data_IF_416402093100
#
_entry.id   IF_416402093100
#
_cell.length_a   1.000
_cell.length_b   1.000
_cell.length_c   1.000
_cell.angle_alpha   90.00
_cell.angle_beta   90.00
_cell.angle_gamma   90.00
#
_symmetry.space_group_name_H-M   'P 1'
#
loop_
_entity.id
_entity.type
_entity.pdbx_description
1 polymer ?
#
# COMPACT_ATOMS: atom_id res chain seq x y z
N UNK A 1 17.48 12.86 -14.18
CA UNK A 1 17.36 12.00 -12.67
C UNK A 1 17.26 10.67 -13.10
N UNK A 2 17.75 9.74 -12.58
CA UNK A 2 17.89 7.95 -12.92
C UNK A 2 16.65 8.11 -11.72
N UNK A 3 15.58 7.31 -12.30
CA UNK A 3 14.46 6.74 -11.27
C UNK A 3 14.79 5.78 -10.46
N UNK A 4 15.01 5.55 -9.15
CA UNK A 4 15.33 4.36 -8.99
C UNK A 4 14.86 2.74 -9.22
N UNK A 5 15.18 1.86 -9.12
CA UNK A 5 14.43 0.95 -10.11
C UNK A 5 13.12 -0.12 -9.04
N UNK A 6 13.02 0.76 -7.82
CA UNK A 6 11.74 0.85 -6.82
C UNK A 6 10.82 1.48 -7.06
N UNK A 7 11.08 2.82 -7.78
CA UNK A 7 10.35 3.66 -8.46
C UNK A 7 9.82 3.72 -10.16
N UNK A 8 10.28 2.51 -10.50
CA UNK A 8 10.09 2.72 -12.25
C UNK A 8 8.64 2.54 -12.46
N UNK A 9 7.69 1.90 -11.77
CA UNK A 9 6.12 2.17 -12.26
C UNK A 9 4.99 3.34 -10.87
N UNK A 10 6.14 4.15 -10.26
CA UNK A 10 5.79 4.43 -9.05
C UNK A 10 4.24 5.69 -9.64
N UNK A 11 3.95 5.34 -11.01
CA UNK A 11 3.09 6.18 -11.99
C UNK A 11 1.80 5.70 -11.91
N UNK A 12 1.89 4.02 -11.78
CA UNK A 12 1.06 3.58 -12.51
C UNK A 12 -0.65 3.43 -12.14
N UNK A 13 -1.55 3.26 -12.77
CA UNK A 13 -2.75 3.77 -12.43
C UNK A 13 -3.24 3.16 -13.49
N UNK A 14 -5.23 3.01 -13.30
CA UNK A 14 -6.04 1.73 -13.94
C UNK A 14 -6.11 2.69 -15.52
N UNK A 15 -6.26 1.77 -16.39
CA UNK A 15 -6.34 2.12 -18.07
C UNK A 15 -4.90 2.34 -18.29
N UNK A 16 -3.90 2.53 -17.81
CA UNK A 16 -2.26 2.51 -17.85
C UNK A 16 -1.32 1.19 -18.50
N UNK A 17 -1.47 1.19 -19.83
CA UNK A 17 -0.26 -0.10 -19.98
C UNK A 17 0.62 -0.64 -19.57
N UNK A 18 0.41 -1.48 -18.44
CA UNK A 18 1.67 -2.35 -17.73
C UNK A 18 2.07 -3.77 -17.58
N UNK A 19 3.14 -4.48 -17.95
CA UNK A 19 3.55 -5.90 -17.41
C UNK A 19 5.43 -5.99 -17.49
N UNK A 20 5.27 -5.81 -16.07
CA UNK A 20 6.97 -5.53 -15.31
C UNK A 20 7.32 -6.54 -14.38
N UNK A 21 7.95 -6.88 -14.04
CA UNK A 21 8.67 -8.10 -13.12
C UNK A 21 7.97 -7.79 -11.63
N UNK A 22 8.36 -8.79 -10.73
CA UNK A 22 8.26 -8.29 -9.37
C UNK A 22 9.56 -8.88 -8.76
N UNK A 23 10.47 -7.66 -8.28
CA UNK A 23 11.57 -7.62 -7.57
C UNK A 23 11.67 -8.55 -6.83
N UNK A 24 10.85 -9.66 -5.77
CA UNK A 24 10.60 -9.57 -4.42
C UNK A 24 11.20 -11.01 -3.69
N UNK A 25 12.34 -10.75 -2.97
CA UNK A 25 13.09 -11.71 -2.72
C UNK A 25 12.20 -13.04 -2.54
N UNK A 26 12.46 -14.08 -2.96
CA UNK A 26 12.39 -15.73 -2.79
C UNK A 26 10.94 -15.71 -3.95
N UNK A 27 10.65 -14.73 -4.50
CA UNK A 27 9.43 -14.86 -5.88
C UNK A 27 9.96 -14.05 -7.35
N UNK A 28 11.17 -13.37 -7.29
CA UNK A 28 11.46 -12.63 -8.32
C UNK A 28 12.16 -13.29 -9.87
N UNK A 29 11.94 -14.77 -9.41
CA UNK A 29 12.86 -15.30 -11.19
C UNK A 29 12.12 -15.15 -12.34
N UNK A 30 10.94 -15.24 -12.36
CA UNK A 30 9.43 -15.07 -13.28
C UNK A 30 8.21 -14.48 -12.55
N UNK A 31 8.16 -13.91 -11.75
CA UNK A 31 7.15 -13.30 -11.41
C UNK A 31 6.47 -12.08 -11.82
N UNK A 32 5.22 -11.54 -12.33
CA UNK A 32 4.82 -10.96 -13.02
C UNK A 32 3.46 -10.08 -12.51
N UNK A 33 3.64 -8.44 -12.80
CA UNK A 33 2.47 -7.80 -12.53
C UNK A 33 2.40 -6.97 -13.56
N UNK A 34 1.03 -6.03 -13.64
CA UNK A 34 0.19 -5.52 -14.70
C UNK A 34 -1.19 -4.95 -14.62
N UNK A 35 -1.61 -4.38 -15.76
CA UNK A 35 -2.55 -3.88 -16.13
C UNK A 35 -2.99 -4.92 -17.20
N UNK A 36 -4.35 -5.53 -16.97
CA UNK A 36 -5.28 -6.38 -18.12
C UNK A 36 -6.37 -5.38 -18.41
N UNK A 37 -6.18 -4.69 -19.68
CA UNK A 37 -7.29 -3.93 -20.40
C UNK A 37 -8.44 -4.83 -20.76
N UNK A 38 -8.40 -5.91 -20.96
CA UNK A 38 -9.78 -6.51 -21.12
C UNK A 38 -10.60 -6.62 -19.98
N UNK A 39 -9.77 -6.88 -19.22
CA UNK A 39 -10.96 -6.95 -17.65
C UNK A 39 -11.20 -5.73 -17.04
N UNK A 40 -10.14 -4.99 -17.02
CA UNK A 40 -10.15 -3.29 -16.83
C UNK A 40 -9.60 -3.37 -15.05
N UNK A 41 -8.95 -4.49 -14.82
CA UNK A 41 -7.95 -4.58 -13.63
C UNK A 41 -6.67 -4.86 -13.47
N UNK A 42 -6.01 -4.57 -12.31
CA UNK A 42 -4.17 -5.54 -12.13
C UNK A 42 -4.59 -6.33 -12.12
N UNK A 43 -3.26 -7.22 -12.28
CA UNK A 43 -3.04 -8.41 -11.78
C UNK A 43 -1.81 -9.02 -11.57
N UNK A 44 -1.24 -9.58 -11.09
CA UNK A 44 0.16 -10.32 -10.28
C UNK A 44 -0.45 -12.22 -10.64
N UNK A 45 1.06 -12.73 -11.21
CA UNK A 45 1.19 -13.97 -11.12
C UNK A 45 2.65 -14.51 -10.38
N UNK A 46 2.94 -14.85 -9.11
CA UNK A 46 4.09 -15.42 -8.44
C UNK A 46 4.33 -16.36 -8.33
N UNK A 47 5.38 -17.12 -8.67
CA UNK A 47 5.55 -18.26 -8.70
C UNK A 47 7.14 -18.08 -7.38
N UNK A 48 7.18 -18.98 -6.04
CA UNK A 48 7.52 -19.03 -5.57
C UNK A 48 9.61 -19.46 -6.05
N UNK A 49 10.63 -19.18 -5.85
CA UNK A 49 11.92 -19.36 -6.41
C UNK A 49 12.02 -21.09 -5.69
N UNK A 50 13.21 -21.64 -6.93
CA UNK A 50 12.90 -23.46 -6.52
C UNK A 50 11.58 -24.34 -6.62
N UNK A 51 10.35 -23.52 -7.04
CA UNK A 51 9.47 -24.62 -7.19
C UNK A 51 9.41 -24.70 -8.84
N UNK A 52 9.40 -26.29 -9.14
CA UNK A 52 9.43 -26.69 -10.41
C UNK A 52 7.73 -26.47 -11.12
N UNK A 53 6.32 -25.43 -10.16
CA UNK A 53 5.62 -25.77 -10.68
C UNK A 53 5.42 -24.58 -11.94
N UNK A 54 4.83 -25.08 -12.91
CA UNK A 54 4.02 -24.41 -14.12
C UNK A 54 3.07 -23.38 -14.25
N UNK A 55 2.39 -23.66 -12.62
CA UNK A 55 0.99 -22.85 -12.08
C UNK A 55 2.06 -21.98 -10.94
N UNK A 56 1.32 -20.48 -10.75
CA UNK A 56 1.69 -19.57 -9.94
C UNK A 56 1.24 -20.20 -8.52
N UNK A 57 2.06 -20.25 -7.96
CA UNK A 57 1.30 -20.33 -6.16
C UNK A 57 0.39 -19.34 -5.42
N UNK A 58 0.59 -17.76 -5.87
CA UNK A 58 -0.24 -16.79 -6.11
C UNK A 58 -0.39 -16.28 -7.46
N UNK A 59 -2.06 -15.90 -7.47
CA UNK A 59 -2.44 -15.53 -8.76
C UNK A 59 -3.49 -14.92 -8.21
N UNK A 60 -3.31 -13.05 -8.70
CA UNK A 60 -4.55 -12.39 -8.54
C UNK A 60 -5.15 -11.81 -10.42
N UNK A 61 -6.04 -12.38 -10.11
CA UNK A 61 -6.85 -11.82 -11.79
C UNK A 61 -8.00 -11.36 -10.96
N UNK A 62 -8.32 -10.20 -12.16
CA UNK A 62 -9.01 -8.77 -12.16
C UNK A 62 -11.14 -10.40 -12.95
N UNK A 63 -10.19 -11.40 -13.01
CA UNK A 63 -11.65 -12.42 -13.30
C UNK A 63 -12.08 -12.98 -11.93
N UNK A 64 -11.76 -13.03 -10.77
CA UNK A 64 -12.29 -13.57 -10.04
C UNK A 64 -12.55 -12.21 -8.86
N UNK A 65 -11.54 -11.24 -8.71
CA UNK A 65 -11.47 -10.10 -8.01
C UNK A 65 -11.21 -8.94 -8.41
N UNK A 66 -11.68 -7.41 -8.65
CA UNK A 66 -10.96 -6.53 -9.29
C UNK A 66 -10.24 -5.74 -8.52
N UNK A 67 -8.75 -5.55 -9.01
CA UNK A 67 -8.32 -4.77 -8.43
C UNK A 67 -7.88 -3.09 -9.36
N UNK A 68 -8.77 -2.42 -8.63
CA UNK A 68 -8.55 -1.27 -9.60
C UNK A 68 -6.83 0.05 -9.58
N UNK A 69 -6.25 -0.57 -8.34
CA UNK A 69 -5.33 -0.05 -7.94
C UNK A 69 -4.27 -0.33 -7.56
N UNK A 70 -2.81 -0.51 -8.02
CA UNK A 70 -1.73 -1.38 -7.88
C UNK A 70 -1.65 -1.73 -5.88
N UNK A 71 -2.42 -0.67 -5.41
CA UNK A 71 -2.03 -0.38 -4.01
C UNK A 71 -2.99 -2.21 -3.26
N UNK A 72 -3.89 -2.36 -4.21
CA UNK A 72 -4.62 -3.67 -3.79
C UNK A 72 -4.01 -5.34 -4.29
N UNK A 73 -3.03 -4.69 -5.44
CA UNK A 73 -2.33 -5.95 -5.54
C UNK A 73 -1.30 -5.87 -4.34
N UNK A 74 -0.69 -4.92 -3.82
CA UNK A 74 0.63 -4.91 -3.32
C UNK A 74 -0.28 -5.17 -1.70
N UNK A 75 -1.35 -5.00 -1.47
CA UNK A 75 -1.68 -5.66 -0.34
C UNK A 75 -1.95 -6.96 -0.27
N UNK A 76 -2.65 -7.62 -1.45
CA UNK A 76 -2.73 -8.86 -1.58
C UNK A 76 -1.79 -10.01 -1.57
N UNK A 77 -0.67 -9.39 -2.41
CA UNK A 77 0.62 -9.88 -2.08
C UNK A 77 1.21 -10.19 -1.00
N UNK A 78 1.46 -8.80 -0.21
CA UNK A 78 2.53 -8.73 1.60
C UNK A 78 1.40 -9.42 2.74
N UNK A 79 -0.09 -9.55 2.06
CA UNK A 79 -1.08 -10.62 2.72
C UNK A 79 -0.66 -12.28 2.26
N UNK A 80 -0.57 -12.46 0.94
CA UNK A 80 -0.59 -14.11 0.85
C UNK A 80 0.80 -14.66 1.00
N UNK A 81 2.30 -13.93 0.81
CA UNK A 81 3.17 -14.48 0.73
C UNK A 81 3.64 -13.63 1.86
N UNK A 82 3.63 -12.95 3.14
CA UNK A 82 3.30 -12.53 4.10
C UNK A 82 5.15 -11.85 4.44
N UNK A 83 4.87 -10.93 3.48
CA UNK A 83 6.07 -10.13 3.20
C UNK A 83 5.71 -8.62 3.79
N UNK A 84 6.46 -8.19 4.43
CA UNK A 84 6.38 -6.89 5.04
C UNK A 84 5.43 -6.06 3.64
N UNK A 85 5.05 -4.87 3.84
CA UNK A 85 4.79 -4.13 2.84
C UNK A 85 5.60 -2.99 2.22
N UNK A 86 6.87 -2.71 2.51
CA UNK A 86 7.59 -2.04 1.90
C UNK A 86 8.75 -2.50 1.19
N UNK A 87 8.80 -3.83 1.66
CA UNK A 87 9.72 -4.74 0.48
C UNK A 87 8.75 -4.65 -0.60
N UNK A 88 7.06 -5.44 -0.20
CA UNK A 88 6.33 -5.32 -1.22
C UNK A 88 6.20 -4.37 -2.66
N UNK A 89 6.05 -3.21 -1.95
CA UNK A 89 6.08 -1.95 -2.88
C UNK A 89 7.14 -1.37 -3.44
N UNK A 90 8.45 -1.92 -3.03
CA UNK A 90 9.56 -1.64 -3.64
C UNK A 90 9.84 -2.63 -4.69
N UNK A 91 9.56 -3.65 -4.26
CA UNK A 91 9.99 -5.16 -5.43
C UNK A 91 8.81 -5.12 -6.49
N UNK A 92 7.66 -4.16 -6.40
CA UNK A 92 6.76 -3.99 -7.83
C UNK A 92 7.44 -2.49 -8.12
N UNK A 93 8.40 -1.96 -7.55
CA UNK A 93 8.47 -0.80 -8.31
C UNK A 93 7.41 0.22 -7.89
N UNK A 94 6.97 0.33 -7.51
CA UNK A 94 4.99 1.25 -7.17
C UNK A 94 5.99 2.36 -5.71
N UNK A 95 6.95 2.17 -5.22
CA UNK A 95 7.12 3.11 -4.27
C UNK A 95 7.66 4.73 -4.61
N UNK A 96 6.98 5.31 -3.97
CA UNK A 96 7.26 7.27 -4.03
C UNK A 96 9.18 7.30 -4.17
N UNK A 97 9.22 7.85 -5.82
CA UNK A 97 10.68 7.96 -5.67
C UNK A 97 11.62 9.19 -4.72
N UNK A 98 10.59 9.91 -4.05
CA UNK A 98 11.56 10.64 -2.58
C UNK A 98 10.28 10.80 -1.59
N UNK A 99 10.25 9.66 -1.33
CA UNK A 99 8.54 9.84 0.14
C UNK A 99 9.13 10.83 0.98
N UNK A 100 8.35 12.42 1.65
CA UNK A 100 8.53 12.85 3.02
C UNK A 100 7.46 13.19 3.48
N UNK A 101 7.70 12.58 4.94
CA UNK A 101 6.80 12.73 5.89
C UNK A 101 6.49 14.73 6.41
N UNK A 102 5.20 15.40 6.68
CA UNK A 102 5.30 16.48 7.16
C UNK A 102 6.60 16.57 8.39
N UNK A 103 6.06 17.85 8.88
CA UNK A 103 7.03 17.71 10.18
C UNK A 103 5.84 17.21 11.46
N UNK A 104 6.75 16.57 12.49
CA UNK A 104 5.91 16.13 14.03
C UNK A 104 4.67 17.11 14.32
N UNK A 105 5.27 18.58 13.98
CA UNK A 105 4.32 19.64 15.01
C UNK A 105 3.01 20.13 14.31
N UNK A 106 2.87 19.45 12.56
CA UNK A 106 2.05 19.55 11.90
C UNK A 106 1.26 18.59 11.76
N UNK A 107 1.66 17.31 11.71
CA UNK A 107 0.54 16.15 12.20
C UNK A 107 0.27 16.10 13.80
N UNK A 108 1.07 16.64 14.98
CA UNK A 108 0.35 16.72 16.20
C UNK A 108 -0.88 17.72 16.43
N UNK A 109 -0.35 18.85 15.40
CA UNK A 109 -1.57 19.97 15.65
C UNK A 109 -3.04 19.49 14.67
N UNK A 110 -2.58 19.18 13.45
CA UNK A 110 -3.79 18.13 13.00
C UNK A 110 -4.39 17.13 13.60
N UNK A 111 -3.47 16.37 14.38
CA UNK A 111 -4.28 14.86 15.26
C UNK A 111 -5.25 16.11 16.20
N UNK A 112 -4.45 17.04 16.75
CA UNK A 112 -5.79 17.61 17.78
C UNK A 112 -6.21 18.25 17.11
N UNK A 113 -6.85 18.75 15.81
CA UNK A 113 -7.74 19.70 15.78
C UNK A 113 -8.89 18.68 15.25
N UNK A 114 -8.55 17.08 15.24
CA UNK A 114 -10.01 15.89 15.21
C UNK A 114 -10.50 16.07 16.03
N UNK A 115 -10.01 16.53 17.56
CA UNK A 115 -10.86 16.07 18.74
C UNK A 115 -10.73 14.86 18.50
N UNK A 116 -11.94 14.39 19.91
CA UNK A 116 -11.87 12.78 20.34
C UNK A 116 -12.91 12.51 19.07
N UNK A 117 -11.96 10.83 18.76
CA UNK A 117 -13.05 10.26 17.68
C UNK A 117 -13.56 9.86 18.51
N UNK A 118 -15.09 10.43 17.88
CA UNK A 118 -16.71 10.39 18.29
C UNK A 118 -17.24 8.74 17.67
N UNK A 119 -18.29 8.66 17.19
CA UNK A 119 -18.97 7.63 16.57
C UNK A 119 -18.46 7.90 15.20
N UNK A 120 -17.36 8.05 14.35
CA UNK A 120 -17.13 8.27 12.99
C UNK A 120 -15.98 7.64 12.68
N UNK A 121 -16.30 6.24 12.00
CA UNK A 121 -14.87 5.59 11.73
C UNK A 121 -13.93 6.09 10.47
N UNK A 122 -14.61 6.97 9.88
CA UNK A 122 -14.09 7.89 8.64
C UNK A 122 -12.59 8.73 9.60
N UNK A 123 -13.12 9.90 11.02
CA UNK A 123 -12.25 10.09 12.35
C UNK A 123 -11.44 9.08 12.55
N UNK A 124 -11.69 7.84 12.84
CA UNK A 124 -11.26 7.16 13.78
C UNK A 124 -9.68 6.56 12.55
N UNK A 125 -9.84 6.19 11.72
CA UNK A 125 -9.13 5.72 10.72
C UNK A 125 -8.02 7.02 10.60
N UNK A 126 -8.82 7.89 10.25
CA UNK A 126 -7.68 9.73 10.16
C UNK A 126 -6.84 9.56 11.28
N UNK A 127 -7.37 9.55 12.53
CA UNK A 127 -6.50 9.62 13.85
C UNK A 127 -5.97 8.89 13.81
N UNK A 128 -6.17 7.76 13.75
CA UNK A 128 -5.19 6.40 14.13
C UNK A 128 -3.64 6.34 13.00
N UNK A 129 -4.12 6.95 11.57
CA UNK A 129 -2.81 6.99 10.78
C UNK A 129 -1.97 8.02 11.34
N UNK A 130 -2.34 9.47 11.64
CA UNK A 130 -2.01 10.43 12.23
C UNK A 130 -0.89 9.70 13.24
N UNK A 131 -1.61 9.51 14.35
CA UNK A 131 -1.20 8.51 15.90
C UNK A 131 0.09 8.21 15.48
N UNK A 132 -0.50 7.04 14.36
CA UNK A 132 0.71 5.90 13.65
C UNK A 132 2.31 6.66 13.02
N UNK A 133 1.87 7.85 12.22
CA UNK A 133 3.03 8.47 11.93
C UNK A 133 4.14 9.30 12.78
N UNK A 134 3.35 9.45 13.68
CA UNK A 134 4.00 9.97 15.25
C UNK A 134 4.56 8.92 16.37
N UNK A 135 4.68 7.40 15.75
CA UNK A 135 5.06 7.06 16.40
C UNK A 135 4.01 6.60 17.85
N UNK A 136 2.86 6.53 17.88
CA UNK A 136 2.07 6.92 19.11
C UNK A 136 0.83 5.13 18.93
N UNK A 137 0.83 5.02 17.74
CA UNK A 137 -0.11 3.58 17.32
C UNK A 137 0.69 2.63 17.46
N UNK A 138 -0.26 1.59 18.29
CA UNK A 138 0.15 -0.17 18.36
C UNK A 138 0.45 -0.52 17.26
N UNK A 139 -0.77 -0.47 16.42
CA UNK A 139 -0.62 -1.13 15.13
C UNK A 139 -0.78 -0.20 13.21
N UNK A 140 0.00 -0.80 12.88
CA UNK A 140 0.09 0.16 11.09
C UNK A 140 -1.70 0.28 10.64
N UNK A 141 -2.02 1.14 10.20
CA UNK A 141 -3.23 1.62 9.99
C UNK A 141 -4.13 0.61 8.51
N UNK A 142 -3.11 0.04 7.63
CA UNK A 142 -3.59 -0.51 6.22
C UNK A 142 -3.29 -1.85 6.81
N UNK A 143 -1.94 -2.62 6.92
CA UNK A 143 -1.73 -4.31 7.30
C UNK A 143 -2.13 -4.86 8.81
N UNK A 144 -2.13 -3.53 9.46
CA UNK A 144 -2.56 -4.34 11.10
C UNK A 144 -1.64 -4.91 11.74
N UNK A 145 -0.69 -5.12 11.42
CA UNK A 145 0.72 -5.31 12.14
C UNK A 145 1.32 -4.40 12.98
N UNK A 146 1.64 -5.33 14.30
CA UNK A 146 2.26 -4.29 15.55
C UNK A 146 3.15 -3.17 14.76
N UNK A 147 2.61 -2.42 15.53
CA UNK A 147 4.00 -0.91 15.13
C UNK A 147 5.53 -1.19 15.71
N UNK A 148 6.55 -0.90 14.71
CA UNK A 148 7.41 -0.91 15.71
C UNK A 148 8.23 0.61 16.32
N UNK A 149 7.60 1.62 16.07
CA UNK A 149 7.35 2.89 16.70
C UNK A 149 7.15 4.27 15.51
N UNK A 150 8.08 5.17 15.61
CA UNK A 150 7.78 6.02 13.93
C UNK A 150 8.15 5.52 13.04
N UNK A 151 7.02 5.42 12.22
CA UNK A 151 7.81 4.91 10.24
C UNK A 151 8.26 5.93 9.97
N UNK A 152 9.26 5.36 8.86
CA UNK A 152 10.05 6.79 8.15
C UNK A 152 9.18 6.53 6.93
N UNK A 153 9.86 7.90 5.92
CA UNK A 153 8.67 8.02 5.33
C UNK A 153 8.61 7.08 3.89
N UNK A 154 9.07 6.37 3.96
CA UNK A 154 8.65 5.02 3.10
C UNK A 154 8.08 3.61 3.61
N UNK A 155 8.15 3.98 4.91
CA UNK A 155 7.32 2.51 5.46
C UNK A 155 5.75 3.23 5.48
N UNK A 156 5.62 4.98 5.49
CA UNK A 156 4.57 5.17 5.69
C UNK A 156 4.19 5.46 3.86
N UNK A 157 4.75 5.53 3.00
CA UNK A 157 4.43 5.76 1.69
C UNK A 157 4.14 3.79 1.43
N UNK A 158 4.82 2.93 2.00
CA UNK A 158 4.32 1.61 1.38
C UNK A 158 3.15 1.24 2.03
N UNK A 159 3.11 1.80 3.70
CA UNK A 159 1.15 1.74 4.10
C UNK A 159 0.54 2.65 3.30
N UNK A 160 0.61 3.64 3.21
CA UNK A 160 -0.51 4.03 2.05
C UNK A 160 -1.25 3.00 0.65
N UNK A 161 0.09 2.78 0.28
CA UNK A 161 -0.38 1.60 -0.59
C UNK A 161 -1.07 0.56 -0.09
N UNK A 162 -1.32 -0.15 1.04
CA UNK A 162 -1.70 -0.70 1.98
C UNK A 162 -3.38 -0.46 2.35
N UNK A 163 -3.21 0.76 2.65
CA UNK A 163 -4.46 1.24 2.71
C UNK A 163 -5.02 1.97 1.73
N UNK A 164 -4.62 2.39 0.80
CA UNK A 164 -5.53 1.77 -0.82
C UNK A 164 -6.23 1.05 -0.76
N UNK A 165 -5.30 0.05 -1.08
CA UNK A 165 -5.81 -1.42 -1.14
C UNK A 165 -7.12 -2.16 -0.16
N UNK A 166 -6.67 -1.57 1.04
CA UNK A 166 -8.19 -2.12 1.95
C UNK A 166 -9.26 -0.70 1.61
N UNK A 167 -9.53 0.38 1.32
CA UNK A 167 -10.31 1.13 0.99
C UNK A 167 -11.67 0.15 -0.45
N UNK A 168 -10.37 -0.64 -1.07
CA UNK A 168 -11.13 -1.06 -2.54
C UNK A 168 -11.35 -2.65 -2.37
N UNK A 169 -10.84 -3.32 -1.47
CA UNK A 169 -10.43 -5.03 -1.06
C UNK A 169 -11.47 -4.57 0.32
N UNK A 170 -11.89 -4.05 1.44
CA UNK A 170 -12.28 -4.20 2.40
C UNK A 170 -11.48 -4.74 3.09
N UNK A 171 -11.69 -4.41 4.69
CA UNK A 171 -11.47 -5.03 6.00
C UNK A 171 -11.94 -5.05 6.86
N UNK A 172 -11.21 -5.30 8.16
CA UNK A 172 -12.58 -5.69 9.54
C UNK A 172 -12.65 -3.88 10.07
N UNK A 173 -11.99 -3.22 10.18
CA UNK A 173 -12.73 -1.90 10.13
C UNK A 173 -13.63 -1.01 9.25
N UNK A 174 -13.91 -2.00 8.15
CA UNK A 174 -14.72 -1.09 6.83
C UNK A 174 -14.30 0.08 6.22
N UNK A 175 -15.04 0.20 5.45
CA UNK A 175 -14.44 1.64 4.26
C UNK A 175 -14.24 3.00 4.22
N UNK A 176 -15.04 3.50 5.12
CA UNK A 176 -15.11 4.78 5.81
C UNK A 176 -13.81 4.91 6.70
N UNK A 177 -13.31 3.98 7.25
CA UNK A 177 -12.23 4.31 8.28
C UNK A 177 -10.79 3.96 7.29
N UNK A 178 -11.08 3.49 6.69
CA UNK A 178 -9.49 3.11 5.58
C UNK A 178 -9.58 4.13 4.73
N UNK A 179 -10.72 4.97 4.04
CA UNK A 179 -11.03 6.40 3.56
C UNK A 179 -10.71 7.69 4.28
N UNK A 180 -10.63 7.31 5.60
CA UNK A 180 -9.91 8.21 6.63
C UNK A 180 -8.57 8.36 6.50
N UNK A 181 -8.18 6.83 6.75
CA UNK A 181 -6.85 6.82 7.02
C UNK A 181 -5.52 6.92 6.22
N UNK A 182 -6.11 6.55 4.25
CA UNK A 182 -5.99 6.33 3.42
C UNK A 182 -5.71 8.58 2.88
N UNK A 183 -6.66 9.42 3.29
CA UNK A 183 -6.68 10.81 3.82
C UNK A 183 -5.82 11.37 4.26
N UNK A 184 -5.20 10.84 5.28
CA UNK A 184 -4.77 11.33 6.17
C UNK A 184 -3.14 10.82 6.21
N UNK A 185 -2.77 10.03 5.49
CA UNK A 185 -1.28 9.44 4.83
C UNK A 185 -1.44 9.98 3.94
N UNK A 186 -2.16 10.79 2.95
CA UNK A 186 -1.59 11.43 1.68
C UNK A 186 -1.57 12.68 2.07
N UNK A 187 -2.29 13.05 2.92
CA UNK A 187 -2.13 14.85 3.44
C UNK A 187 -0.45 14.21 4.34
N UNK A 188 -0.16 13.42 5.17
CA UNK A 188 1.19 13.25 6.32
C UNK A 188 2.75 13.67 4.85
N UNK A 189 1.71 12.64 3.91
CA UNK A 189 2.98 12.37 2.52
C UNK A 189 3.44 13.81 2.07
N UNK A 190 2.27 14.87 2.34
CA UNK A 190 2.48 16.14 1.97
C UNK A 190 2.43 16.24 0.42
N UNK A 191 1.09 15.24 0.22
CA UNK A 191 0.58 15.34 -1.67
C UNK A 191 -0.58 15.98 -1.43
N UNK A 192 -1.25 16.82 -0.77
CA UNK A 192 -2.29 18.10 -0.79
C UNK A 192 -1.24 19.19 -1.14
N UNK A 193 -1.24 19.72 -2.78
CA UNK A 193 -1.04 20.90 -2.82
C UNK A 193 -1.90 22.19 -1.95
#
# INVERSE_FOLDING_TARGET
MHTPDHSRNHTARPGHHLNDVVDLPGWDHQSIWGWDDGVGSFYAQLWRNNTNSDAPEIWLSGATNTYPWPGCIALEIATKARVDPLTVVRAMGIAHPQPRLLADRKLADRLKEMGPTGDSPYVSGHSHALAWTLGHAATTPGGGAPSRGKPTPEQADAEHHMVTGRVYLGGAQGRDYFGGADEALWWALGRSS
#
